data_IF_314586123932
#
_entry.id   IF_314586123932
#
_cell.length_a   1.000
_cell.length_b   1.000
_cell.length_c   1.000
_cell.angle_alpha   90.00
_cell.angle_beta   90.00
_cell.angle_gamma   90.00
#
_symmetry.space_group_name_H-M   'P 1'
#
loop_
_entity.id
_entity.type
_entity.pdbx_description
1 polymer ?
#
# COMPACT_ATOMS: atom_id res chain seq x y z
N UNK A 1 -4.14 -29.88 16.75
CA UNK A 1 -5.33 -29.24 15.28
C UNK A 1 -5.36 -28.15 16.02
N UNK A 2 -5.85 -27.89 16.82
CA UNK A 2 -5.95 -26.46 17.31
C UNK A 2 -4.63 -25.81 17.05
N UNK A 3 -3.39 -26.08 17.92
CA UNK A 3 -2.15 -26.03 17.57
C UNK A 3 -2.09 -24.93 16.32
N UNK A 4 -2.42 -25.64 15.32
CA UNK A 4 -2.01 -25.45 13.66
C UNK A 4 -2.93 -24.06 13.66
N UNK A 5 -4.09 -24.47 14.33
CA UNK A 5 -5.08 -22.98 13.72
C UNK A 5 -4.58 -21.68 14.10
N UNK A 6 -4.42 -21.91 15.55
CA UNK A 6 -4.01 -20.75 16.21
C UNK A 6 -2.72 -20.20 15.57
N UNK A 7 -1.98 -20.83 15.27
CA UNK A 7 -0.48 -20.52 14.35
C UNK A 7 -0.88 -19.87 13.38
N UNK A 8 -1.85 -20.48 12.34
CA UNK A 8 -2.12 -19.78 11.20
C UNK A 8 -2.96 -18.20 11.75
N UNK A 9 -3.32 -18.31 12.60
CA UNK A 9 -3.77 -16.80 12.88
C UNK A 9 -2.85 -15.63 13.22
N UNK A 10 -1.84 -16.09 14.28
CA UNK A 10 -0.54 -15.85 14.25
C UNK A 10 0.17 -14.99 13.09
N UNK A 11 -0.02 -16.17 11.91
CA UNK A 11 0.58 -15.95 10.70
C UNK A 11 0.11 -14.52 9.84
N UNK A 12 0.17 -13.53 10.43
CA UNK A 12 -0.90 -12.26 9.90
C UNK A 12 -1.20 -12.46 8.31
N UNK A 13 -1.96 -12.27 7.88
CA UNK A 13 -2.25 -12.06 6.49
C UNK A 13 -1.49 -10.97 6.03
N UNK A 14 -0.81 -11.27 4.67
CA UNK A 14 -0.53 -9.97 3.94
C UNK A 14 -1.81 -8.75 3.34
N UNK A 15 -1.16 -7.58 3.56
CA UNK A 15 -2.37 -6.51 3.01
C UNK A 15 -2.96 -7.54 1.75
N UNK A 16 -2.38 -7.74 0.93
CA UNK A 16 -2.52 -8.08 -0.53
C UNK A 16 -3.34 -9.45 -0.56
N UNK A 17 -3.55 -10.47 0.54
CA UNK A 17 -4.28 -11.16 0.66
C UNK A 17 -5.61 -10.93 1.53
N UNK A 18 -5.44 -9.68 1.81
CA UNK A 18 -6.43 -9.18 2.49
C UNK A 18 -8.08 -7.94 1.54
N UNK A 19 -6.57 -7.37 0.67
CA UNK A 19 -7.60 -6.51 -0.08
C UNK A 19 -7.87 -7.44 -1.45
N UNK A 20 -8.69 -6.87 -2.50
CA UNK A 20 -9.06 -7.65 -3.52
C UNK A 20 -7.23 -6.43 -4.34
N UNK A 21 -7.41 -5.98 -4.44
CA UNK A 21 -6.13 -5.04 -4.85
C UNK A 21 -5.53 -4.04 -4.57
N UNK A 22 -3.89 -4.07 -5.20
CA UNK A 22 -3.28 -2.69 -4.97
C UNK A 22 -2.35 -2.53 -6.02
N UNK A 23 -2.37 -1.10 -6.77
CA UNK A 23 -2.20 -1.09 -7.97
C UNK A 23 -1.21 0.70 -7.83
N UNK A 24 -0.20 0.73 -7.79
CA UNK A 24 0.83 1.89 -8.00
C UNK A 24 1.38 2.21 -9.44
N UNK A 25 1.73 3.45 -9.74
CA UNK A 25 1.71 3.82 -10.64
C UNK A 25 2.52 5.22 -10.67
N UNK A 26 3.10 5.77 -11.49
CA UNK A 26 3.18 7.29 -11.70
C UNK A 26 2.40 8.07 -11.55
N UNK A 27 2.06 9.24 -11.25
CA UNK A 27 1.52 10.32 -11.28
C UNK A 27 2.25 11.80 -12.13
N UNK A 28 2.74 11.93 -13.02
CA UNK A 28 3.48 12.39 -13.85
C UNK A 28 5.10 11.69 -13.25
N UNK A 29 6.20 12.93 -14.07
CA UNK A 29 7.11 12.48 -13.47
C UNK A 29 7.79 12.44 -12.22
N UNK A 30 7.15 13.35 -11.54
CA UNK A 30 8.14 13.41 -9.59
C UNK A 30 7.12 12.53 -8.84
N UNK A 31 5.96 12.33 -9.03
CA UNK A 31 5.48 11.76 -8.18
C UNK A 31 4.56 9.98 -8.55
N UNK A 32 4.36 9.44 -7.16
CA UNK A 32 3.59 7.68 -7.37
C UNK A 32 2.40 7.68 -6.87
N UNK A 33 1.51 7.41 -7.10
CA UNK A 33 0.15 6.93 -6.62
C UNK A 33 0.18 5.32 -6.04
N UNK A 34 -0.53 5.41 -5.09
CA UNK A 34 -0.66 3.33 -4.80
C UNK A 34 -2.16 4.06 -3.82
N UNK A 35 -3.15 2.96 -4.79
CA UNK A 35 -4.28 2.65 -4.66
C UNK A 35 -4.80 1.25 -4.25
N UNK A 36 -5.23 1.23 -3.06
CA UNK A 36 -5.86 0.31 -2.35
C UNK A 36 -7.41 -0.61 -2.66
N UNK A 37 -7.57 -1.44 -3.32
CA UNK A 37 -8.82 -1.50 -3.62
C UNK A 37 -9.17 -2.67 -2.86
N UNK A 38 -10.49 -2.09 -1.62
CA UNK A 38 -10.57 -3.10 -0.64
C UNK A 38 -11.77 -4.29 -1.03
N UNK A 39 -12.49 -3.85 -1.79
CA UNK A 39 -13.06 -5.01 -2.17
C UNK A 39 -14.94 -4.79 -1.63
N UNK A 40 -14.66 -4.50 -0.44
CA UNK A 40 -16.11 -4.22 0.37
C UNK A 40 -15.69 -3.35 1.45
N UNK A 41 -16.76 -2.83 2.14
CA UNK A 41 -16.84 -1.80 3.38
C UNK A 41 -16.14 -2.26 4.52
N UNK A 42 -16.62 -3.73 5.02
CA UNK A 42 -15.98 -4.17 6.25
C UNK A 42 -14.78 -4.01 5.83
N UNK A 43 -13.94 -4.72 5.35
CA UNK A 43 -12.32 -4.94 4.94
C UNK A 43 -11.83 -3.22 4.68
N UNK A 44 -12.20 -2.34 4.11
CA UNK A 44 -11.99 -1.24 3.96
C UNK A 44 -11.86 -0.09 5.38
N UNK A 45 -12.89 -0.11 6.25
CA UNK A 45 -12.91 0.48 7.67
C UNK A 45 -11.61 -0.60 8.22
N UNK A 46 -11.66 -1.60 7.97
CA UNK A 46 -10.58 -2.41 9.24
C UNK A 46 -8.93 -1.89 8.41
N UNK A 47 -8.92 -1.56 7.17
CA UNK A 47 -7.89 -1.47 6.52
C UNK A 47 -7.72 -0.10 6.77
N UNK A 48 -8.58 0.80 6.99
CA UNK A 48 -8.36 1.88 7.26
C UNK A 48 -7.67 2.83 8.86
N UNK A 49 -8.38 1.70 9.18
CA UNK A 49 -8.11 1.91 11.22
C UNK A 49 -6.46 1.34 11.11
N UNK A 50 -6.49 0.00 10.58
CA UNK A 50 -4.78 -0.89 11.06
C UNK A 50 -4.08 0.16 10.25
N UNK A 51 -4.20 0.46 9.18
CA UNK A 51 -3.01 0.69 8.59
C UNK A 51 -2.53 2.47 8.68
N UNK A 52 -1.43 2.17 8.90
CA UNK A 52 -0.92 3.40 9.77
C UNK A 52 -0.13 4.11 8.77
N UNK A 53 -0.27 5.71 8.77
CA UNK A 53 0.82 6.45 7.58
C UNK A 53 2.55 6.07 8.40
N UNK A 54 2.36 5.96 9.29
CA UNK A 54 3.99 5.71 10.02
C UNK A 54 4.38 4.61 9.08
N UNK A 55 3.22 3.65 9.06
CA UNK A 55 3.79 2.28 8.59
C UNK A 55 4.64 1.88 7.40
N UNK A 56 3.44 3.24 6.71
CA UNK A 56 3.71 3.04 5.32
C UNK A 56 4.87 3.55 4.51
N UNK A 57 4.96 4.68 5.61
CA UNK A 57 6.19 6.17 5.22
C UNK A 57 7.74 5.03 5.17
N UNK A 58 7.43 4.32 6.38
CA UNK A 58 8.40 3.09 6.90
C UNK A 58 8.76 2.31 5.92
N UNK A 59 7.59 1.45 5.73
CA UNK A 59 8.30 0.66 4.00
C UNK A 59 8.74 1.24 3.35
N UNK A 60 7.91 2.32 2.75
CA UNK A 60 8.61 3.07 1.40
C UNK A 60 9.77 3.98 1.73
N UNK A 61 10.40 3.94 2.60
CA UNK A 61 11.36 4.68 2.95
C UNK A 61 11.65 5.96 2.38
N UNK A 62 10.28 6.57 2.69
CA UNK A 62 9.89 8.09 2.59
C UNK A 62 9.62 8.95 3.96
N UNK A 63 9.66 10.45 3.75
CA UNK A 63 8.93 11.03 5.07
C UNK A 63 7.77 11.25 5.40
N UNK A 64 6.99 10.85 6.44
CA UNK A 64 5.56 10.72 6.80
C UNK A 64 5.01 12.30 6.43
N UNK A 65 5.73 13.24 6.34
CA UNK A 65 4.90 14.51 6.26
C UNK A 65 5.25 14.50 4.68
N UNK A 66 5.76 13.64 3.80
CA UNK A 66 5.76 13.56 2.36
C UNK A 66 4.18 12.93 1.73
N UNK A 67 3.75 12.01 2.62
CA UNK A 67 2.87 10.70 2.53
C UNK A 67 1.38 11.77 2.67
N UNK A 68 0.83 11.29 2.00
CA UNK A 68 -0.76 12.31 1.72
C UNK A 68 -1.68 11.30 1.34
N UNK A 69 -2.66 10.79 1.87
CA UNK A 69 -3.40 10.10 2.05
C UNK A 69 -5.20 10.38 1.99
N UNK A 70 -5.37 9.51 0.68
CA UNK A 70 -7.18 9.79 0.56
C UNK A 70 -7.60 8.80 0.89
N UNK A 71 -9.32 9.02 1.99
CA UNK A 71 -9.73 7.85 2.26
C UNK A 71 -11.01 7.99 1.34
N UNK A 72 -11.41 6.98 0.13
CA UNK A 72 -12.71 7.23 -0.43
C UNK A 72 -13.68 5.92 -0.39
N UNK A 73 -14.35 6.69 0.45
CA UNK A 73 -15.64 5.73 1.43
C UNK A 73 -16.46 5.35 -0.03
N UNK A 74 -16.78 5.89 -0.85
CA UNK A 74 -17.85 5.16 -1.52
C UNK A 74 -17.41 4.07 -2.34
N UNK A 75 -16.13 4.05 -2.93
CA UNK A 75 -15.06 3.24 -3.46
C UNK A 75 -14.74 1.71 -3.16
N UNK A 76 -14.65 2.00 -1.62
CA UNK A 76 -13.72 1.63 -0.44
C UNK A 76 -12.32 1.67 -1.07
N UNK A 77 -11.59 2.71 -1.74
CA UNK A 77 -10.55 2.51 -1.79
C UNK A 77 -9.54 3.77 -0.90
N UNK A 78 -8.33 2.87 -0.21
CA UNK A 78 -7.40 4.11 -0.13
C UNK A 78 -6.30 4.22 -0.89
N UNK A 79 -6.02 5.54 -1.18
CA UNK A 79 -5.05 6.40 -1.99
C UNK A 79 -4.19 6.94 -1.36
N UNK A 80 -2.76 6.88 -1.57
CA UNK A 80 -1.59 7.57 -1.65
C UNK A 80 -0.89 8.26 -2.50
N UNK A 81 -0.62 9.14 -1.91
CA UNK A 81 0.75 10.15 -3.06
C UNK A 81 1.80 10.38 -2.20
N UNK A 82 3.09 10.37 -3.17
CA UNK A 82 3.90 10.89 -2.28
C UNK A 82 4.84 11.36 -3.62
N UNK A 83 5.63 11.85 -3.37
CA UNK A 83 6.98 12.13 -4.31
C UNK A 83 7.99 11.03 -4.74
N UNK A 84 8.42 10.77 -5.99
CA UNK A 84 9.46 10.13 -6.42
C UNK A 84 10.82 10.16 -5.84
N UNK A 85 11.76 9.24 -5.45
CA UNK A 85 13.43 9.70 -4.92
C UNK A 85 14.06 9.91 -6.45
N UNK A 86 13.65 9.12 -7.41
CA UNK A 86 13.82 9.24 -8.07
C UNK A 86 13.12 9.69 -9.69
N UNK A 87 13.89 10.47 -10.54
CA UNK A 87 12.74 10.98 -11.39
C UNK A 87 12.41 10.03 -12.46
N UNK A 88 11.33 9.85 -12.46
CA UNK A 88 11.08 8.76 -14.01
C UNK A 88 11.93 9.03 -15.44
N UNK A 89 12.28 7.44 -15.26
CA UNK A 89 12.95 7.93 -16.43
C UNK A 89 14.52 7.99 -16.44
N UNK A 90 15.10 8.63 -15.29
CA UNK A 90 15.93 9.04 -14.65
C UNK A 90 16.92 7.54 -14.90
N UNK A 91 18.24 8.04 -15.35
CA UNK A 91 19.08 6.49 -15.42
C UNK A 91 19.40 5.60 -14.11
N UNK A 92 19.02 5.91 -12.99
CA UNK A 92 18.84 5.08 -11.78
C UNK A 92 17.73 5.00 -11.35
N UNK A 93 16.77 4.90 -12.82
CA UNK A 93 15.04 4.50 -12.27
C UNK A 93 15.16 3.20 -12.87
N UNK A 94 14.95 1.82 -11.47
CA UNK A 94 14.49 1.01 -11.84
C UNK A 94 13.12 0.77 -11.83
N UNK A 95 12.37 1.83 -11.35
CA UNK A 95 11.15 1.80 -11.49
C UNK A 95 10.07 2.81 -11.97
N UNK A 96 10.50 2.45 -14.10
CA UNK A 96 9.82 3.79 -14.26
C UNK A 96 8.53 3.98 -14.69
N UNK A 97 7.99 2.94 -14.35
CA UNK A 97 5.95 2.76 -14.42
C UNK A 97 5.81 3.30 -12.84
N UNK A 98 6.62 2.77 -11.78
CA UNK A 98 5.71 3.04 -10.27
C UNK A 98 5.31 2.01 -10.16
N UNK A 99 5.41 0.98 -11.11
CA UNK A 99 4.22 -0.43 -10.30
C UNK A 99 5.57 -1.12 -9.10
N UNK A 100 6.02 -1.41 -9.12
CA UNK A 100 6.84 -1.91 -7.97
C UNK A 100 6.56 -2.36 -6.67
N UNK A 101 6.05 -0.64 -6.45
CA UNK A 101 6.05 -0.85 -5.21
C UNK A 101 4.64 -1.20 -4.79
N UNK A 102 3.79 -1.64 -5.16
CA UNK A 102 1.92 -2.57 -5.31
C UNK A 102 2.41 -3.72 -4.47
N UNK A 103 4.13 -4.45 -5.39
CA UNK A 103 4.32 -6.16 -4.96
C UNK A 103 4.60 -5.74 -3.68
N UNK A 104 5.60 -4.42 -3.42
CA UNK A 104 6.20 -4.44 -2.02
C UNK A 104 4.93 -4.45 -0.71
N UNK A 105 4.12 -3.34 -1.38
CA UNK A 105 3.04 -3.05 -0.06
C UNK A 105 2.13 -4.42 -0.12
N UNK A 106 1.77 -5.30 -1.08
CA UNK A 106 1.23 -6.50 -0.92
C UNK A 106 1.72 -7.23 0.35
N UNK A 107 3.27 -7.28 0.55
CA UNK A 107 3.55 -8.19 0.90
C UNK A 107 3.93 -8.17 2.21
N UNK A 108 3.32 -6.66 2.53
CA UNK A 108 3.05 -6.39 4.39
C UNK A 108 2.60 -7.24 5.23
N UNK A 109 2.91 -7.71 6.25
CA UNK A 109 2.08 -8.14 7.46
C UNK A 109 1.04 -7.46 7.90
N UNK A 110 -0.17 -7.60 7.63
CA UNK A 110 -1.11 -6.78 8.18
C UNK A 110 -2.00 -7.37 9.34
#
# INVERSE_FOLDING_TARGET
MHLKLKFQRFNLSTLGEKVKKIRSKNAGPFWITIDIFCGDKKIYKDVCKKLKNSKISSLLMISEQDLKRFEIDNLNVIKFSFPRKIIQGDIFDRDMHGAQLAGLLSEMKF
#
